data_IF_983863793414
#
_entry.id   IF_983863793414
#
_cell.length_a   1.000
_cell.length_b   1.000
_cell.length_c   1.000
_cell.angle_alpha   90.00
_cell.angle_beta   90.00
_cell.angle_gamma   90.00
#
_symmetry.space_group_name_H-M   'P 1'
#
loop_
_entity.id
_entity.type
_entity.pdbx_description
1 polymer ?
#
# COMPACT_ATOMS: atom_id res chain seq x y z
N UNK A 1 -5.06 -22.69 23.21
CA UNK A 1 -4.83 -21.99 21.53
C UNK A 1 -5.01 -20.42 21.79
N UNK A 2 -3.78 -19.56 21.53
CA UNK A 2 -4.51 -18.42 22.05
C UNK A 2 -4.95 -17.70 20.58
N UNK A 3 -6.03 -17.16 20.86
CA UNK A 3 -6.48 -16.65 19.03
C UNK A 3 -5.44 -15.51 18.82
N UNK A 4 -4.71 -16.03 17.44
CA UNK A 4 -3.93 -14.73 17.10
C UNK A 4 -4.36 -13.28 16.87
N UNK A 5 -3.57 -12.04 16.84
CA UNK A 5 -4.33 -11.02 16.52
C UNK A 5 -4.30 -10.57 15.55
N UNK A 6 -4.83 -9.37 15.03
CA UNK A 6 -5.31 -9.34 13.42
C UNK A 6 -4.57 -9.20 12.76
N UNK A 7 -3.14 -8.98 13.25
CA UNK A 7 -2.09 -8.18 12.49
C UNK A 7 -1.10 -9.48 12.65
N UNK A 8 -0.97 -10.16 13.32
CA UNK A 8 -0.47 -11.46 13.40
C UNK A 8 -0.94 -12.37 12.47
N UNK A 9 -2.57 -12.91 12.57
CA UNK A 9 -3.11 -13.38 11.61
C UNK A 9 -3.38 -13.16 9.67
N UNK A 10 -3.01 -11.58 9.88
CA UNK A 10 -2.33 -10.88 8.43
C UNK A 10 -1.30 -11.35 8.03
N UNK A 11 -0.34 -11.27 8.27
CA UNK A 11 1.30 -11.14 8.24
C UNK A 11 1.68 -12.53 8.77
N UNK A 12 1.75 -13.29 9.39
CA UNK A 12 1.91 -14.40 9.50
C UNK A 12 1.03 -16.18 9.27
N UNK A 13 0.15 -15.68 8.82
CA UNK A 13 -1.21 -16.90 8.09
C UNK A 13 -1.20 -16.34 6.65
N UNK A 14 -2.21 -15.35 6.78
CA UNK A 14 -2.64 -15.65 5.20
C UNK A 14 -1.67 -14.76 4.25
N UNK A 15 -0.92 -13.66 4.43
CA UNK A 15 0.00 -13.82 3.70
C UNK A 15 0.70 -14.28 2.75
N UNK A 16 1.65 -15.22 3.98
CA UNK A 16 2.51 -16.61 3.46
C UNK A 16 1.61 -17.43 2.66
N UNK A 17 0.46 -17.39 3.18
CA UNK A 17 -0.33 -18.80 2.09
C UNK A 17 -0.42 -18.34 0.86
N UNK A 18 -0.73 -17.22 1.25
CA UNK A 18 -1.30 -16.40 -0.59
C UNK A 18 -0.21 -16.37 -1.45
N UNK A 19 1.28 -15.87 -1.28
CA UNK A 19 2.87 -16.10 -1.28
C UNK A 19 2.91 -17.49 -1.55
N UNK A 20 2.77 -18.85 -1.15
CA UNK A 20 2.78 -20.24 -1.42
C UNK A 20 2.14 -20.41 -2.88
N UNK A 21 0.57 -20.02 -2.65
CA UNK A 21 -0.41 -20.30 -3.83
C UNK A 21 0.59 -19.38 -5.23
N UNK A 22 0.46 -18.44 -4.77
CA UNK A 22 1.47 -17.61 -6.50
C UNK A 22 2.27 -18.40 -6.28
N UNK A 23 3.26 -18.87 -5.86
CA UNK A 23 4.52 -19.47 -6.29
C UNK A 23 3.83 -21.03 -6.66
N UNK A 24 3.28 -21.56 -6.33
CA UNK A 24 2.28 -22.83 -6.68
C UNK A 24 1.89 -22.81 -8.35
N UNK A 25 1.19 -21.27 -8.67
CA UNK A 25 0.46 -20.60 -9.70
C UNK A 25 1.98 -20.61 -10.65
N UNK A 26 2.72 -20.24 -10.34
CA UNK A 26 3.94 -19.68 -11.75
C UNK A 26 4.48 -21.37 -12.10
N UNK A 27 4.35 -22.66 -11.26
CA UNK A 27 4.91 -24.11 -11.29
C UNK A 27 3.60 -24.52 -12.02
N UNK A 28 2.52 -24.01 -11.84
CA UNK A 28 1.70 -25.27 -12.51
C UNK A 28 0.43 -24.34 -12.54
N UNK A 29 -0.27 -24.29 -13.56
CA UNK A 29 -1.12 -23.47 -14.10
C UNK A 29 -2.66 -23.53 -13.23
N UNK A 30 -2.79 -24.85 -12.90
CA UNK A 30 -3.99 -25.48 -12.50
C UNK A 30 -4.55 -25.37 -11.11
N UNK A 31 -3.41 -24.52 -10.01
CA UNK A 31 -4.08 -23.62 -8.85
C UNK A 31 -4.56 -22.71 -9.02
N UNK A 32 -4.53 -21.62 -10.29
CA UNK A 32 -4.91 -20.67 -10.10
C UNK A 32 -6.70 -20.30 -9.92
N UNK A 33 -7.21 -21.64 -9.86
CA UNK A 33 -8.70 -20.95 -9.67
C UNK A 33 -8.94 -21.03 -7.69
N UNK A 34 -7.77 -22.11 -6.85
CA UNK A 34 -7.49 -22.18 -5.89
C UNK A 34 -7.34 -21.00 -5.44
N UNK A 35 -6.19 -20.29 -5.99
CA UNK A 35 -5.09 -19.39 -5.71
C UNK A 35 -6.47 -17.81 -5.46
N UNK A 36 -7.63 -17.49 -6.52
CA UNK A 36 -7.94 -16.55 -6.38
C UNK A 36 -9.44 -17.10 -5.63
N UNK A 37 -9.85 -17.99 -5.00
CA UNK A 37 -10.56 -18.30 -3.90
C UNK A 37 -10.14 -18.31 -2.78
N UNK A 38 -8.62 -18.25 -2.77
CA UNK A 38 -7.98 -17.52 -0.96
C UNK A 38 -7.67 -16.69 -1.05
N UNK A 39 -7.68 -15.80 -2.23
CA UNK A 39 -7.14 -14.23 -2.32
C UNK A 39 -8.54 -14.02 -1.92
N UNK A 40 -9.70 -14.14 -2.34
CA UNK A 40 -11.04 -13.50 -2.51
C UNK A 40 -11.33 -13.60 -1.04
N UNK A 41 -10.99 -15.02 -0.35
CA UNK A 41 -11.68 -15.11 1.13
C UNK A 41 -10.35 -14.23 2.31
N UNK A 42 -9.22 -14.19 1.68
CA UNK A 42 -8.80 -13.30 2.48
C UNK A 42 -9.35 -11.42 1.86
N UNK A 43 -9.66 -11.34 0.94
CA UNK A 43 -10.44 -10.03 0.62
C UNK A 43 -11.73 -9.38 1.72
N UNK A 44 -12.56 -10.84 1.96
CA UNK A 44 -13.66 -10.58 2.54
C UNK A 44 -13.51 -10.50 3.96
N UNK A 45 -12.27 -11.15 4.37
CA UNK A 45 -12.07 -11.00 6.26
C UNK A 45 -11.15 -9.67 6.24
N UNK A 46 -10.58 -8.92 5.37
CA UNK A 46 -10.33 -7.40 5.46
C UNK A 46 -10.90 -6.51 5.47
N UNK A 47 -12.05 -6.79 4.83
CA UNK A 47 -13.18 -6.03 4.28
C UNK A 47 -14.48 -5.85 5.29
N UNK A 48 -14.16 -7.03 6.34
CA UNK A 48 -15.12 -7.60 7.71
C UNK A 48 -15.38 -6.55 8.32
N UNK A 49 -16.83 -5.88 8.62
CA UNK A 49 -16.86 -4.82 9.60
C UNK A 49 -16.70 -5.35 11.22
N UNK A 50 -16.72 -6.50 11.51
CA UNK A 50 -16.25 -7.16 12.41
C UNK A 50 -15.07 -6.90 12.86
N UNK A 51 -14.14 -6.32 12.38
CA UNK A 51 -12.83 -5.41 12.64
C UNK A 51 -13.57 -4.12 13.22
N UNK A 52 -13.47 -4.35 14.13
CA UNK A 52 -13.94 -3.14 15.37
C UNK A 52 -13.20 -2.15 14.96
N UNK A 53 -12.64 -1.17 13.72
CA UNK A 53 -12.11 0.00 13.65
C UNK A 53 -12.67 0.93 14.20
N UNK A 54 -12.04 1.42 15.31
CA UNK A 54 -12.57 2.68 16.23
C UNK A 54 -12.61 3.11 15.25
N UNK A 55 -13.40 4.06 14.57
CA UNK A 55 -13.82 5.11 13.57
C UNK A 55 -12.97 6.49 14.40
N UNK A 56 -12.36 7.25 13.83
CA UNK A 56 -11.56 8.27 14.43
C UNK A 56 -12.65 9.26 15.24
N UNK A 57 -12.28 9.66 15.64
CA UNK A 57 -13.09 9.91 16.69
C UNK A 57 -13.21 11.89 16.08
N UNK A 58 -12.37 12.36 15.36
CA UNK A 58 -12.12 13.98 14.65
C UNK A 58 -11.93 13.36 13.07
N UNK A 59 -12.48 13.11 11.86
CA UNK A 59 -12.23 12.86 10.65
C UNK A 59 -11.96 14.44 9.95
N UNK A 60 -12.54 15.36 10.24
CA UNK A 60 -11.91 16.57 10.05
C UNK A 60 -10.64 17.17 10.20
N UNK A 61 -10.25 16.51 10.91
CA UNK A 61 -8.54 16.85 11.22
C UNK A 61 -6.94 16.11 11.02
N UNK A 62 -7.94 15.33 10.55
CA UNK A 62 -7.26 13.29 10.54
C UNK A 62 -6.32 14.17 9.34
N UNK A 63 -5.05 13.65 9.40
CA UNK A 63 -4.25 13.47 8.24
C UNK A 63 -4.45 12.25 6.89
N UNK A 64 -5.01 13.13 5.58
CA UNK A 64 -5.34 11.56 4.53
C UNK A 64 -4.20 11.35 3.96
N UNK A 65 -4.58 10.11 3.67
CA UNK A 65 -3.03 9.38 2.97
C UNK A 65 -3.89 8.61 1.83
N UNK A 66 -3.02 8.97 0.57
CA UNK A 66 -3.30 8.23 -0.64
C UNK A 66 -3.25 6.47 -0.45
N UNK A 67 -3.93 5.46 -0.61
CA UNK A 67 -2.94 4.49 -0.81
C UNK A 67 -3.84 3.64 -2.14
N UNK A 68 -2.34 3.70 -2.94
CA UNK A 68 -2.48 3.01 -4.73
C UNK A 68 -1.31 2.21 -4.91
N UNK A 69 -2.15 0.89 -5.79
CA UNK A 69 -1.19 0.14 -6.74
C UNK A 69 -0.52 0.75 -7.60
N UNK A 70 0.82 1.10 -8.14
CA UNK A 70 1.28 1.39 -9.63
C UNK A 70 0.48 0.66 -10.44
N UNK A 71 0.46 1.65 -11.54
CA UNK A 71 -0.23 1.42 -12.87
C UNK A 71 0.19 -0.03 -12.93
N UNK A 72 -0.86 -1.27 -13.77
CA UNK A 72 -0.75 -2.20 -14.23
C UNK A 72 0.06 -3.66 -12.92
N UNK A 73 -0.35 -2.68 -11.44
CA UNK A 73 -0.18 -3.71 -10.29
C UNK A 73 -1.63 -3.98 -9.70
N UNK A 74 -1.98 -4.84 -9.35
CA UNK A 74 -3.49 -5.44 -8.89
C UNK A 74 -3.34 -6.27 -8.03
N UNK A 75 -2.02 -6.73 -7.22
CA UNK A 75 -2.47 -7.13 -5.78
C UNK A 75 -2.20 -5.71 -4.45
N UNK A 76 -3.59 -5.70 -4.57
CA UNK A 76 -3.90 -4.47 -3.03
C UNK A 76 -4.01 -5.16 -2.36
N UNK A 77 -4.42 -6.00 -1.95
CA UNK A 77 -4.49 -6.78 -0.65
C UNK A 77 -3.67 -6.41 0.36
N UNK A 78 -2.35 -6.30 0.49
CA UNK A 78 -1.61 -5.58 1.26
C UNK A 78 -1.71 -3.91 2.12
N UNK A 79 -2.29 -3.10 0.63
CA UNK A 79 -2.72 -2.20 1.11
C UNK A 79 -3.98 -2.00 1.66
N UNK A 80 -4.85 -2.98 1.70
CA UNK A 80 -6.07 -2.72 2.53
C UNK A 80 -5.72 -3.08 3.70
N UNK A 81 -4.35 -4.29 4.06
CA UNK A 81 -4.25 -4.64 5.54
C UNK A 81 -3.85 -3.10 5.95
N UNK A 82 -2.82 -2.52 5.36
CA UNK A 82 -2.33 -1.22 5.78
C UNK A 82 -3.35 -0.21 5.70
N UNK A 83 -4.25 0.14 5.41
CA UNK A 83 -5.14 0.61 5.59
C UNK A 83 -5.85 0.29 6.57
N UNK A 84 -6.21 -0.71 6.87
CA UNK A 84 -7.10 -1.81 8.89
C UNK A 84 -6.07 -1.09 9.45
N UNK A 85 -4.44 -1.53 9.41
CA UNK A 85 -3.47 -1.11 10.62
C UNK A 85 -3.74 0.30 10.70
N UNK A 86 -3.63 1.69 9.62
CA UNK A 86 -3.54 2.94 10.10
C UNK A 86 -4.54 3.14 10.83
N UNK A 87 -5.61 2.83 10.45
CA UNK A 87 -7.32 3.05 11.13
C UNK A 87 -7.40 2.34 12.89
N UNK A 88 -6.10 1.33 12.88
CA UNK A 88 -6.34 0.93 14.29
C UNK A 88 -5.46 1.43 15.32
N UNK A 89 -4.03 1.38 14.53
CA UNK A 89 -2.94 2.26 15.43
C UNK A 89 -2.51 3.64 15.23
N UNK A 90 -3.53 4.63 14.27
CA UNK A 90 -2.72 5.86 14.74
C UNK A 90 -4.12 6.98 13.93
N UNK A 91 -3.64 8.11 14.35
CA UNK A 91 -4.67 8.84 13.21
C UNK A 91 -4.72 8.99 12.27
N UNK A 92 -4.35 8.11 11.08
CA UNK A 92 -3.97 8.79 9.81
C UNK A 92 -5.49 8.38 9.34
N UNK A 93 -5.92 8.90 8.48
CA UNK A 93 -6.97 8.60 7.37
C UNK A 93 -7.01 7.76 6.20
N UNK A 94 -7.05 6.89 5.98
CA UNK A 94 -5.84 5.94 4.45
C UNK A 94 -7.63 6.14 3.51
N UNK A 95 -7.39 6.26 2.58
CA UNK A 95 -8.22 6.19 0.85
C UNK A 95 -7.19 5.74 0.35
N UNK A 96 -7.83 4.34 -0.30
CA UNK A 96 -7.64 3.66 -0.61
C UNK A 96 -8.26 3.13 -2.01
N UNK A 97 -7.41 3.84 -2.86
CA UNK A 97 -7.52 3.33 -4.73
C UNK A 97 -7.50 1.82 -5.05
N UNK A 98 -8.67 1.86 -5.82
CA UNK A 98 -8.25 0.46 -6.74
C UNK A 98 -7.14 0.43 -7.66
N UNK A 99 -6.88 -0.52 -7.63
CA UNK A 99 -5.74 -0.92 -8.87
C UNK A 99 -6.05 -0.17 -10.26
N UNK A 100 -4.99 -0.14 -11.59
CA UNK A 100 -5.08 -0.11 -12.54
C UNK A 100 -5.06 1.52 -13.04
N UNK A 101 -4.29 2.51 -12.03
CA UNK A 101 -4.81 3.54 -12.37
C UNK A 101 -3.89 4.57 -13.33
N UNK A 102 -3.76 5.43 -13.71
CA UNK A 102 -2.58 6.55 -14.18
C UNK A 102 -2.04 7.34 -13.05
N UNK A 103 -0.81 7.14 -12.86
CA UNK A 103 -0.12 8.49 -11.93
C UNK A 103 -0.19 9.51 -12.11
N UNK A 104 -0.78 10.17 -12.81
CA UNK A 104 -1.46 11.35 -12.86
C UNK A 104 -2.40 11.19 -12.64
N UNK A 105 -3.65 10.37 -12.53
CA UNK A 105 -5.28 10.61 -11.90
C UNK A 105 -5.12 9.94 -10.49
N UNK A 106 -3.53 9.24 -9.92
CA UNK A 106 -3.65 9.39 -8.24
C UNK A 106 -3.01 10.74 -7.95
N UNK A 107 -2.12 11.91 -8.51
CA UNK A 107 -1.70 12.68 -7.94
C UNK A 107 -2.68 13.62 -8.14
N UNK A 108 -3.64 13.67 -9.48
CA UNK A 108 -4.72 14.63 -8.87
C UNK A 108 -5.89 13.93 -8.13
N UNK A 109 -5.80 12.71 -7.68
CA UNK A 109 -6.94 12.59 -6.48
C UNK A 109 -6.35 12.84 -4.94
N UNK A 110 -4.70 13.10 -4.78
CA UNK A 110 -3.84 13.62 -3.62
C UNK A 110 -4.11 14.74 -3.76
N UNK A 111 -4.24 15.67 -4.54
CA UNK A 111 -4.52 16.69 -4.75
C UNK A 111 -6.08 17.66 -4.07
N UNK A 112 -6.75 17.01 -4.63
CA UNK A 112 -8.40 17.32 -4.48
C UNK A 112 -8.45 16.67 -3.30
N UNK A 113 -8.16 15.78 -2.39
CA UNK A 113 -8.13 15.03 -0.98
C UNK A 113 -7.73 16.06 -0.33
N UNK A 114 -6.56 16.66 -0.63
CA UNK A 114 -5.73 17.46 -0.10
C UNK A 114 -4.66 16.60 1.25
N UNK A 115 -4.40 15.15 0.12
CA UNK A 115 -3.35 14.79 0.86
C UNK A 115 -2.25 14.98 1.10
N UNK A 116 -1.70 13.89 2.29
CA UNK A 116 -0.51 14.76 3.00
C UNK A 116 0.82 13.46 2.45
N UNK A 117 -0.10 12.13 2.33
CA UNK A 117 1.25 11.70 2.16
C UNK A 117 0.59 10.75 0.82
N UNK A 118 1.38 10.18 -0.15
CA UNK A 118 1.16 9.23 -0.94
C UNK A 118 1.62 7.89 -0.70
N UNK A 119 1.46 6.85 -0.95
CA UNK A 119 1.76 5.44 -0.78
C UNK A 119 1.37 4.76 -2.54
N UNK A 120 1.99 4.52 -2.99
CA UNK A 120 2.81 3.46 -3.86
C UNK A 120 2.97 2.10 -4.00
N UNK A 121 1.82 1.18 -4.10
CA UNK A 121 2.52 -0.19 -4.21
C UNK A 121 3.04 -1.13 -5.17
N UNK A 122 3.75 -2.39 -4.84
CA UNK A 122 4.41 -3.09 -6.19
C UNK A 122 4.36 -4.32 -5.69
N UNK A 123 3.87 -5.46 -5.74
CA UNK A 123 4.71 -6.79 -5.31
C UNK A 123 5.53 -7.30 -6.41
N UNK A 124 5.43 -6.82 -7.79
CA UNK A 124 6.50 -7.09 -8.78
C UNK A 124 7.18 -6.00 -9.05
N UNK A 125 8.44 -6.61 -9.40
CA UNK A 125 9.45 -5.29 -9.77
C UNK A 125 9.22 -4.56 -11.05
N UNK A 126 8.60 -3.45 -11.68
CA UNK A 126 8.34 -2.85 -11.98
C UNK A 126 9.71 -2.52 -13.54
N UNK A 127 9.45 -2.63 -14.15
CA UNK A 127 10.72 -2.18 -15.46
C UNK A 127 11.33 -0.40 -15.32
N UNK A 128 13.17 -0.64 -15.15
CA UNK A 128 13.42 0.78 -14.99
C UNK A 128 12.81 1.72 -15.52
N UNK A 129 12.43 1.78 -17.16
CA UNK A 129 12.29 2.48 -17.90
C UNK A 129 10.74 3.09 -17.68
N UNK A 130 9.68 2.27 -16.98
CA UNK A 130 8.33 2.33 -16.36
C UNK A 130 8.86 3.34 -15.28
N UNK A 131 9.25 2.77 -14.57
CA UNK A 131 9.49 3.68 -12.88
C UNK A 131 10.11 4.59 -13.23
N UNK A 132 11.00 4.78 -13.83
CA UNK A 132 11.30 6.23 -14.21
C UNK A 132 10.16 7.07 -14.94
N UNK A 133 9.70 6.69 -15.53
CA UNK A 133 8.10 7.56 -16.02
C UNK A 133 7.46 8.70 -14.89
N UNK A 134 6.39 7.31 -14.36
CA UNK A 134 6.14 7.40 -12.94
C UNK A 134 7.11 8.44 -12.29
N UNK A 135 8.70 8.51 -11.64
CA UNK A 135 9.07 9.14 -10.96
C UNK A 135 9.10 10.72 -11.34
N UNK A 136 9.13 11.15 -12.77
CA UNK A 136 9.32 12.17 -13.90
C UNK A 136 8.13 12.34 -13.32
N UNK A 137 6.91 12.07 -13.62
CA UNK A 137 5.28 12.36 -13.12
C UNK A 137 5.02 12.84 -11.71
N UNK A 138 6.22 12.44 -10.94
CA UNK A 138 5.53 12.33 -9.81
C UNK A 138 6.47 13.91 -8.98
N UNK A 139 7.89 13.80 -9.46
CA UNK A 139 8.19 14.96 -9.27
C UNK A 139 8.28 16.31 -10.00
N UNK A 140 7.79 16.37 -11.28
CA UNK A 140 7.02 17.35 -12.30
C UNK A 140 5.48 17.52 -11.02
N UNK A 141 4.90 16.82 -10.23
CA UNK A 141 3.73 17.45 -9.83
C UNK A 141 3.75 17.70 -7.82
N UNK A 142 5.60 17.80 -7.86
CA UNK A 142 6.38 18.27 -6.69
C UNK A 142 5.85 17.64 -5.64
N UNK A 143 5.38 16.00 -5.96
CA UNK A 143 4.80 15.30 -4.58
C UNK A 143 6.17 13.77 -3.92
N UNK A 144 7.38 14.11 -4.19
CA UNK A 144 8.55 13.02 -4.50
C UNK A 144 8.68 13.21 -2.83
N UNK A 145 8.69 13.98 -2.18
CA UNK A 145 9.17 14.43 -0.48
C UNK A 145 7.71 13.75 -0.17
N UNK A 146 6.77 13.67 -0.59
CA UNK A 146 5.05 12.93 0.10
C UNK A 146 5.11 11.41 -0.52
N UNK A 147 5.94 10.80 -1.20
CA UNK A 147 5.59 9.27 -1.91
C UNK A 147 6.44 8.61 -1.06
N UNK A 148 5.51 7.74 -0.48
CA UNK A 148 6.36 6.28 -0.07
C UNK A 148 6.47 4.80 -1.62
N UNK A 149 7.14 4.43 -2.22
CA UNK A 149 7.12 3.11 -2.53
C UNK A 149 7.51 1.65 -1.91
N UNK A 150 6.33 1.59 -1.78
CA UNK A 150 6.20 0.23 -0.54
C UNK A 150 5.85 -1.43 -1.00
N UNK A 151 6.07 -2.47 -0.77
CA UNK A 151 6.04 -3.86 -1.52
C UNK A 151 7.53 -4.65 -2.05
N UNK A 152 7.55 -5.27 -2.42
CA UNK A 152 8.69 -6.49 -3.09
C UNK A 152 8.92 -5.92 -4.03
N UNK A 153 8.00 -5.43 -5.27
CA UNK A 153 8.64 -4.91 -6.46
C UNK A 153 9.98 -3.64 -6.11
N UNK A 154 9.55 -3.25 -5.05
CA UNK A 154 10.73 -1.87 -4.91
C UNK A 154 11.70 -2.11 -3.74
N UNK A 155 11.99 -3.35 -3.50
CA UNK A 155 13.04 -3.95 -2.47
C UNK A 155 14.59 -3.78 -3.41
N UNK A 156 14.23 -3.36 -3.99
CA UNK A 156 15.69 -3.10 -5.34
C UNK A 156 15.30 -1.79 -5.58
N UNK A 157 16.40 -1.00 -4.70
CA UNK A 157 16.82 0.40 -4.87
C UNK A 157 17.21 1.43 -5.64
N UNK A 158 18.24 0.41 -6.46
CA UNK A 158 18.52 0.97 -8.38
C UNK A 158 17.23 1.15 -9.05
N UNK A 159 16.22 1.08 -8.96
CA UNK A 159 15.46 1.52 -10.01
C UNK A 159 15.03 2.60 -9.93
N UNK A 160 15.70 3.50 -8.72
CA UNK A 160 15.40 4.96 -8.97
C UNK A 160 16.85 5.78 -8.70
N UNK A 161 17.43 5.17 -8.93
CA UNK A 161 18.91 5.63 -9.28
C UNK A 161 18.96 6.78 -7.70
N UNK A 162 20.09 7.93 -7.85
CA UNK A 162 19.97 9.26 -6.70
C UNK A 162 19.01 9.18 -5.98
N UNK A 163 17.75 9.30 -6.47
CA UNK A 163 16.51 10.15 -5.95
C UNK A 163 16.56 9.44 -4.51
N UNK A 164 16.10 10.67 -3.79
CA UNK A 164 15.42 10.63 -2.15
C UNK A 164 14.33 9.93 -2.11
N UNK A 165 13.93 8.90 -2.78
CA UNK A 165 13.31 7.93 -2.89
C UNK A 165 12.56 7.55 -1.32
N UNK A 166 11.96 7.81 -0.62
CA UNK A 166 11.55 6.41 0.40
C UNK A 166 10.76 5.15 -0.04
N UNK A 167 11.40 4.06 0.40
CA UNK A 167 11.34 2.82 0.47
C UNK A 167 11.30 2.19 1.43
N UNK A 168 10.01 1.59 2.33
CA UNK A 168 9.51 1.10 2.79
C UNK A 168 9.93 0.18 2.75
N UNK A 169 11.22 -0.87 3.43
CA UNK A 169 11.61 -2.13 3.61
C UNK A 169 11.14 -2.65 4.96
N UNK A 170 9.99 -3.46 5.50
CA UNK A 170 10.14 -3.99 6.88
C UNK A 170 8.56 -4.47 7.28
N UNK A 171 8.34 -4.25 8.54
CA UNK A 171 7.22 -4.63 8.60
C UNK A 171 5.90 -3.35 8.40
N UNK A 172 4.94 -3.80 8.01
CA UNK A 172 3.58 -2.95 8.28
C UNK A 172 3.12 -1.92 9.42
N UNK A 173 3.55 -2.37 10.33
CA UNK A 173 3.83 -0.92 11.50
C UNK A 173 4.63 -0.08 11.23
N UNK A 174 6.05 -0.78 11.05
CA UNK A 174 7.24 0.34 10.59
C UNK A 174 6.58 1.25 9.17
N UNK A 175 6.12 0.95 8.41
CA UNK A 175 5.52 1.58 7.72
C UNK A 175 4.54 2.73 7.86
N UNK A 176 3.52 2.38 9.08
CA UNK A 176 2.49 3.24 9.63
C UNK A 176 3.53 4.17 10.33
N UNK A 177 4.60 4.29 10.92
CA UNK A 177 5.41 4.70 11.15
C UNK A 177 6.15 6.07 10.62
N UNK A 178 6.61 5.36 9.89
CA UNK A 178 7.30 6.08 8.19
C UNK A 178 5.98 7.34 7.49
N UNK A 179 4.61 6.78 7.53
CA UNK A 179 4.27 7.48 6.85
C UNK A 179 3.62 8.96 7.96
N UNK A 180 3.27 8.40 8.88
CA UNK A 180 2.81 9.37 10.67
C UNK A 180 4.44 10.10 10.73
N UNK A 181 5.55 9.76 10.29
CA UNK A 181 6.76 11.16 10.55
C UNK A 181 6.71 11.95 9.14
N UNK A 182 6.10 11.51 7.65
CA UNK A 182 5.52 12.73 6.74
C UNK A 182 4.36 13.41 6.94
N UNK A 183 3.55 13.26 7.76
CA UNK A 183 2.25 13.67 7.99
C UNK A 183 2.32 15.52 8.33
N UNK A 184 3.56 15.54 8.64
CA UNK A 184 3.84 17.32 9.17
C UNK A 184 4.55 17.79 8.23
N UNK A 185 5.21 17.32 7.11
CA UNK A 185 5.58 17.87 6.36
C UNK A 185 4.49 18.73 5.33
N UNK A 186 4.38 19.56 5.46
CA UNK A 186 3.18 20.62 5.40
C UNK A 186 3.49 20.48 3.77
N UNK A 187 2.62 21.20 3.16
CA UNK A 187 3.05 21.65 1.48
C UNK A 187 4.34 22.40 1.44
N UNK A 188 4.98 22.02 0.28
CA UNK A 188 6.25 23.36 0.31
C UNK A 188 5.51 24.52 -0.58
N UNK A 189 5.20 25.17 0.50
CA UNK A 189 4.25 26.34 -0.77
C UNK A 189 5.44 27.34 -1.67
#
# INVERSE_FOLDING_TARGET
VEALGYNEAVEHVFFPELRQWGALWAKDGHVVAQEHVASLAVRAALLSPRLSITENKNPVKSPVVILACVPGEQHDLPLLHLANLMRMESSLQPTLLVAGLPIADILRTCERSHAQVLVLSASITPRADVARTWLGEITEAGWEDRTIFAGGGFSNTRLFGNSAIRSAAGSFSQLVKMIESLKDAGPVN
#
